data_IF_146273041111
#
_entry.id   IF_146273041111
#
_cell.length_a   1.000
_cell.length_b   1.000
_cell.length_c   1.000
_cell.angle_alpha   90.00
_cell.angle_beta   90.00
_cell.angle_gamma   90.00
#
_symmetry.space_group_name_H-M   'P 1'
#
loop_
_entity.id
_entity.type
_entity.pdbx_description
1 polymer ?
#
# COMPACT_ATOMS: atom_id res chain seq x y z
N UNK A 1 7.38 6.86 -4.75
CA UNK A 1 6.02 7.19 -4.12
C UNK A 1 5.02 6.57 -5.05
N UNK A 2 5.24 7.01 -6.66
CA UNK A 2 4.25 7.11 -7.79
C UNK A 2 4.02 5.65 -8.23
N UNK A 3 4.89 4.90 -8.26
CA UNK A 3 5.18 3.11 -8.84
C UNK A 3 4.78 3.10 -9.84
N UNK A 4 6.17 4.15 -10.58
CA UNK A 4 7.13 4.68 -12.22
C UNK A 4 8.26 4.29 -11.95
N UNK A 5 8.92 3.38 -10.97
CA UNK A 5 10.51 3.26 -11.24
C UNK A 5 10.75 1.65 -12.08
N UNK A 6 11.51 1.65 -12.65
CA UNK A 6 12.24 0.34 -13.54
C UNK A 6 12.65 0.08 -12.78
N UNK A 7 11.97 -1.28 -12.31
CA UNK A 7 12.45 -2.63 -11.28
C UNK A 7 11.86 -3.83 -11.51
N UNK A 8 12.94 -4.65 -11.97
CA UNK A 8 12.72 -6.28 -11.94
C UNK A 8 12.12 -7.01 -11.30
N UNK A 9 10.96 -7.08 -10.89
CA UNK A 9 10.01 -7.22 -9.99
C UNK A 9 8.65 -7.64 -10.37
N UNK A 10 8.31 -8.87 -10.56
CA UNK A 10 6.82 -9.19 -10.99
C UNK A 10 6.17 -9.35 -9.55
N UNK A 11 4.70 -8.67 -9.54
CA UNK A 11 3.78 -8.84 -8.25
C UNK A 11 2.80 -9.91 -8.47
N UNK A 12 3.73 -10.83 -8.80
CA UNK A 12 2.95 -12.29 -9.09
C UNK A 12 3.20 -12.97 -8.07
N UNK A 13 1.83 -13.35 -7.42
CA UNK A 13 1.90 -14.08 -5.98
C UNK A 13 1.20 -15.69 -5.84
N UNK A 14 1.31 -16.38 -7.35
CA UNK A 14 1.41 -17.49 -7.74
C UNK A 14 2.33 -18.11 -8.69
N UNK A 15 2.95 -18.84 -8.62
CA UNK A 15 3.93 -19.54 -9.43
C UNK A 15 3.57 -19.70 -11.01
N UNK A 16 4.36 -19.62 -11.92
CA UNK A 16 3.97 -19.87 -13.50
C UNK A 16 4.90 -21.68 -13.74
N UNK A 17 5.05 -21.70 -12.34
CA UNK A 17 5.77 -23.16 -12.79
C UNK A 17 6.87 -23.36 -13.34
N UNK A 18 7.75 -22.23 -13.83
CA UNK A 18 9.47 -22.43 -13.75
C UNK A 18 10.32 -21.84 -12.81
N UNK A 19 9.74 -20.56 -12.48
CA UNK A 19 10.98 -19.76 -11.62
C UNK A 19 9.98 -19.66 -10.28
N UNK A 20 10.83 -19.70 -9.14
CA UNK A 20 10.22 -18.60 -7.99
C UNK A 20 9.92 -17.57 -7.92
N UNK A 21 8.63 -17.15 -7.79
CA UNK A 21 7.86 -15.84 -7.70
C UNK A 21 8.36 -15.05 -7.01
N UNK A 22 8.37 -13.46 -7.17
CA UNK A 22 9.10 -12.42 -7.16
C UNK A 22 8.52 -12.07 -5.72
N UNK A 23 7.06 -12.43 -4.98
CA UNK A 23 6.64 -12.95 -3.55
C UNK A 23 6.94 -13.52 -3.07
N UNK A 24 7.18 -14.64 -3.56
CA UNK A 24 8.03 -15.73 -2.88
C UNK A 24 9.23 -15.48 -2.16
N UNK A 25 10.28 -15.01 -3.29
CA UNK A 25 11.40 -14.76 -3.08
C UNK A 25 11.43 -13.76 -2.21
N UNK A 26 10.33 -12.26 -1.92
CA UNK A 26 10.52 -11.04 -0.70
C UNK A 26 9.86 -11.92 0.25
N UNK A 27 8.92 -12.92 0.12
CA UNK A 27 8.58 -13.31 1.80
C UNK A 27 9.43 -13.78 2.37
N UNK A 28 10.77 -14.78 1.52
CA UNK A 28 11.84 -15.23 2.22
C UNK A 28 12.75 -14.36 2.83
N UNK A 29 12.73 -13.54 1.74
CA UNK A 29 13.44 -12.14 2.64
C UNK A 29 12.69 -11.72 3.77
N UNK A 30 11.77 -11.27 3.96
CA UNK A 30 11.12 -10.90 4.84
C UNK A 30 10.42 -11.58 5.98
N UNK A 31 11.24 -12.90 5.90
CA UNK A 31 10.86 -13.90 7.26
C UNK A 31 9.90 -14.57 7.13
N UNK A 32 8.60 -13.99 6.29
CA UNK A 32 7.36 -14.96 6.22
C UNK A 32 7.32 -16.20 5.77
N UNK A 33 8.08 -16.39 5.07
CA UNK A 33 8.20 -18.07 4.62
C UNK A 33 9.97 -18.62 4.82
N UNK A 34 10.34 -19.67 5.37
CA UNK A 34 11.46 -19.97 5.71
C UNK A 34 11.83 -20.47 3.92
N UNK A 35 13.15 -19.79 4.08
CA UNK A 35 13.80 -20.55 2.53
C UNK A 35 14.08 -21.90 2.52
N UNK A 36 14.17 -22.28 1.27
CA UNK A 36 14.47 -23.53 1.30
C UNK A 36 15.75 -24.42 1.32
N UNK A 37 16.12 -25.42 1.55
CA UNK A 37 17.64 -25.47 2.08
C UNK A 37 18.53 -25.02 0.80
N UNK A 38 19.59 -24.41 1.17
CA UNK A 38 20.67 -24.27 0.47
C UNK A 38 19.94 -22.94 -0.99
N UNK A 39 19.14 -22.23 -0.40
CA UNK A 39 18.53 -21.09 -1.62
C UNK A 39 19.93 -19.84 -1.36
N UNK A 40 19.87 -19.62 -2.62
CA UNK A 40 21.21 -18.90 -2.92
C UNK A 40 20.67 -17.29 -2.39
N UNK A 41 19.49 -17.04 -2.70
CA UNK A 41 18.76 -15.85 -2.92
C UNK A 41 19.00 -14.62 -1.58
N UNK A 42 18.64 -13.55 -1.56
CA UNK A 42 18.71 -12.41 -0.41
C UNK A 42 17.88 -13.28 1.01
N UNK A 43 19.24 -13.18 2.14
CA UNK A 43 18.20 -13.60 3.19
C UNK A 43 17.66 -12.36 4.13
N UNK A 44 17.85 -11.16 3.96
CA UNK A 44 17.28 -10.21 4.66
C UNK A 44 16.47 -9.07 3.60
N UNK A 45 15.23 -8.31 3.73
CA UNK A 45 14.53 -7.04 3.20
C UNK A 45 15.85 -5.95 3.11
N UNK A 46 16.63 -6.21 3.13
CA UNK A 46 17.81 -5.05 2.49
C UNK A 46 18.48 -5.37 1.48
N UNK A 47 19.22 -6.68 1.67
CA UNK A 47 19.80 -7.45 0.71
C UNK A 47 19.30 -7.78 -0.41
N UNK A 48 17.26 -8.27 -0.32
CA UNK A 48 16.52 -8.55 -1.55
C UNK A 48 16.36 -7.06 -2.37
N UNK A 49 16.02 -6.11 -2.03
CA UNK A 49 15.99 -4.44 -2.16
C UNK A 49 17.63 -4.16 -3.14
N UNK A 50 18.75 -4.48 -2.45
CA UNK A 50 20.35 -4.31 -3.35
C UNK A 50 20.62 -5.62 -4.35
N UNK A 51 19.22 -6.36 -4.28
CA UNK A 51 19.74 -7.50 -5.46
C UNK A 51 18.94 -7.21 -6.58
N UNK A 52 17.44 -7.04 -6.11
CA UNK A 52 16.52 -6.52 -7.67
C UNK A 52 17.28 -5.69 -8.38
N UNK A 53 17.61 -6.11 -10.00
CA UNK A 53 17.46 -5.27 -10.99
C UNK A 53 16.61 -4.61 -11.64
N UNK A 54 17.55 -3.84 -12.56
CA UNK A 54 16.30 -2.76 -13.46
C UNK A 54 15.82 -3.56 -14.34
N UNK A 55 14.42 -3.26 -14.88
CA UNK A 55 13.80 -3.84 -16.05
C UNK A 55 14.34 -3.37 -16.93
N UNK A 56 15.07 -4.42 -17.97
CA UNK A 56 16.06 -3.66 -19.23
C UNK A 56 14.87 -3.10 -20.04
N UNK A 57 15.81 -2.36 -20.92
CA UNK A 57 14.64 -1.28 -21.70
C UNK A 57 13.99 -0.34 -21.49
N UNK A 58 13.66 -0.27 -20.12
CA UNK A 58 12.87 0.33 -19.15
C UNK A 58 12.88 1.56 -18.92
N UNK A 59 12.59 2.87 -18.57
CA UNK A 59 13.08 3.94 -18.22
C UNK A 59 12.59 4.09 -16.84
N UNK A 60 12.94 4.95 -15.96
CA UNK A 60 12.10 5.19 -15.00
C UNK A 60 11.26 6.49 -15.14
N UNK A 61 10.11 6.53 -14.75
CA UNK A 61 8.78 7.89 -14.90
C UNK A 61 7.87 6.74 -16.11
N UNK A 62 8.51 5.55 -16.28
CA UNK A 62 7.19 5.24 -17.28
C UNK A 62 5.96 5.30 -16.96
N UNK A 63 5.25 4.09 -17.71
CA UNK A 63 3.77 3.53 -16.39
C UNK A 63 3.81 3.42 -15.69
N UNK A 64 2.45 2.83 -14.74
CA UNK A 64 2.43 2.67 -13.29
C UNK A 64 2.42 0.76 -13.40
N UNK A 65 3.18 0.79 -13.00
CA UNK A 65 3.51 -0.84 -12.09
C UNK A 65 3.68 -0.64 -10.83
N UNK A 66 2.50 -1.31 -10.21
CA UNK A 66 2.54 -1.62 -8.77
C UNK A 66 3.97 -2.69 -8.36
N UNK A 67 4.54 -2.22 -7.39
CA UNK A 67 6.14 -3.36 -6.68
C UNK A 67 6.22 -2.44 -5.28
N UNK A 68 5.57 -3.66 -4.40
CA UNK A 68 5.86 -3.99 -3.26
C UNK A 68 7.47 -3.48 -2.68
N UNK A 69 8.55 -3.70 -3.12
CA UNK A 69 10.01 -3.29 -2.89
C UNK A 69 10.00 -1.97 -2.81
N UNK A 70 9.02 -1.19 -3.72
CA UNK A 70 9.45 0.73 -3.95
C UNK A 70 8.76 1.16 -2.59
N UNK A 71 7.60 0.59 -1.72
CA UNK A 71 7.30 1.09 -0.32
C UNK A 71 8.72 0.48 0.43
N UNK A 72 9.37 -0.78 0.49
CA UNK A 72 10.09 -0.89 1.72
C UNK A 72 11.61 0.12 1.25
N UNK A 73 11.73 -0.06 -0.37
CA UNK A 73 12.63 1.60 -0.32
C UNK A 73 12.75 2.78 0.52
N UNK A 74 11.20 3.15 0.57
CA UNK A 74 10.88 4.44 1.12
C UNK A 74 11.47 4.34 3.11
N UNK A 75 10.44 3.20 3.44
CA UNK A 75 10.70 2.84 4.74
C UNK A 75 12.04 2.25 5.23
N UNK A 76 12.92 2.27 4.51
CA UNK A 76 14.58 1.83 4.24
C UNK A 76 15.39 3.04 4.76
N UNK A 77 14.83 4.74 3.40
CA UNK A 77 15.11 5.72 3.38
C UNK A 77 14.85 6.29 4.81
N UNK A 78 13.46 6.31 5.17
CA UNK A 78 12.73 7.22 6.30
C UNK A 78 13.67 6.37 7.22
N UNK A 79 14.18 4.74 7.70
CA UNK A 79 14.78 4.67 8.93
C UNK A 79 16.45 5.05 9.11
N UNK A 80 16.97 4.90 7.37
CA UNK A 80 18.45 5.89 7.35
C UNK A 80 18.09 7.39 7.26
N UNK A 81 17.23 8.24 7.46
CA UNK A 81 17.25 9.42 7.70
C UNK A 81 17.18 9.74 9.51
N UNK A 82 16.21 9.00 10.00
CA UNK A 82 15.77 9.36 11.31
C UNK A 82 16.84 8.26 12.35
N UNK A 83 16.90 7.26 12.07
CA UNK A 83 17.97 6.59 13.08
C UNK A 83 16.88 5.49 13.97
N UNK A 84 15.85 5.68 13.80
CA UNK A 84 14.09 4.94 14.65
C UNK A 84 13.95 3.88 13.69
N UNK A 85 13.29 3.01 14.18
CA UNK A 85 12.39 2.05 13.55
C UNK A 85 11.01 2.83 12.94
N UNK A 86 10.56 1.93 11.60
CA UNK A 86 9.32 2.62 11.01
C UNK A 86 8.42 2.23 12.09
N UNK A 87 8.06 0.86 12.91
CA UNK A 87 6.85 0.91 13.97
C UNK A 87 7.38 2.24 14.74
N UNK A 88 8.22 2.66 15.54
CA UNK A 88 8.20 3.19 16.59
C UNK A 88 8.11 4.92 15.87
N UNK A 89 8.39 5.10 14.39
CA UNK A 89 7.62 6.25 13.98
C UNK A 89 6.67 6.04 13.84
N UNK A 90 5.63 5.77 13.55
CA UNK A 90 4.03 5.38 13.12
C UNK A 90 3.78 5.16 14.67
N UNK A 91 4.13 5.07 15.58
CA UNK A 91 3.41 4.83 16.97
C UNK A 91 3.20 6.40 17.42
N UNK A 92 4.68 6.97 17.27
CA UNK A 92 5.02 8.23 17.74
C UNK A 92 4.02 9.52 17.08
N UNK A 93 4.29 9.45 15.98
CA UNK A 93 3.73 10.26 15.09
C UNK A 93 1.87 10.08 14.46
N UNK A 94 1.43 8.85 14.79
CA UNK A 94 0.14 8.77 14.13
C UNK A 94 -0.66 7.87 15.21
N UNK A 95 -0.22 6.67 15.96
CA UNK A 95 -1.09 5.74 16.72
C UNK A 95 -1.07 6.16 17.99
N UNK A 96 -0.51 6.60 18.77
CA UNK A 96 -0.83 7.26 20.39
C UNK A 96 -1.24 9.04 20.02
N UNK A 97 -0.94 9.41 19.04
CA UNK A 97 -1.53 10.93 18.73
C UNK A 97 -3.11 10.49 18.69
N UNK A 98 -3.25 9.54 18.30
CA UNK A 98 -4.86 9.06 17.02
C UNK A 98 -5.70 8.62 18.44
N UNK A 99 -4.65 8.20 19.71
CA UNK A 99 -5.39 7.50 21.00
C UNK A 99 -6.31 5.96 19.83
N UNK A 100 -5.23 5.45 19.07
CA UNK A 100 -5.71 4.02 18.83
C UNK A 100 -6.56 3.02 19.57
N UNK A 101 -7.39 2.54 19.42
CA UNK A 101 -7.88 1.23 20.33
C UNK A 101 -7.21 0.23 21.08
N UNK A 102 -6.35 0.36 19.78
CA UNK A 102 -5.42 -1.50 19.81
C UNK A 102 -4.53 -1.11 19.25
N UNK A 103 -2.89 -1.55 19.84
CA UNK A 103 -2.10 -2.15 19.60
C UNK A 103 -2.05 -2.58 18.04
N UNK A 104 -1.00 -2.03 16.84
CA UNK A 104 -0.32 -2.58 15.74
C UNK A 104 0.59 -3.45 15.75
N UNK A 105 0.41 -4.22 15.01
CA UNK A 105 2.29 -5.07 15.07
C UNK A 105 2.61 -4.75 13.04
N UNK A 106 4.03 -4.62 12.79
CA UNK A 106 4.53 -4.69 11.61
C UNK A 106 5.52 -5.42 11.98
N UNK A 107 5.30 -6.83 10.60
CA UNK A 107 5.94 -7.78 10.83
C UNK A 107 7.49 -6.83 10.20
N UNK A 108 8.76 -7.82 11.12
CA UNK A 108 9.98 -7.56 10.77
C UNK A 108 10.74 -8.85 9.94
N UNK A 109 11.61 -8.40 9.33
CA UNK A 109 12.98 -9.64 8.69
C UNK A 109 13.79 -10.38 10.01
N UNK A 110 14.38 -11.15 9.84
CA UNK A 110 15.46 -11.33 10.65
C UNK A 110 16.00 -10.56 11.14
N UNK A 111 16.75 -9.30 10.76
CA UNK A 111 17.68 -7.92 11.36
C UNK A 111 16.57 -7.10 11.93
N UNK A 112 15.01 -7.31 11.98
CA UNK A 112 14.59 -6.18 12.70
C UNK A 112 14.22 -5.24 11.31
N UNK A 113 14.08 -5.39 10.39
CA UNK A 113 13.60 -4.64 9.46
C UNK A 113 12.34 -4.79 9.09
N UNK A 114 11.83 -3.62 8.72
CA UNK A 114 9.68 -3.31 9.04
C UNK A 114 9.51 -3.80 7.08
N UNK A 115 8.92 -4.81 7.00
CA UNK A 115 8.10 -4.85 5.73
C UNK A 115 6.68 -4.15 5.89
N UNK A 116 7.62 -2.72 5.24
CA UNK A 116 6.30 -1.92 4.95
C UNK A 116 5.25 -1.87 3.75
N UNK A 117 5.72 -2.72 2.93
CA UNK A 117 5.25 -3.26 1.53
C UNK A 117 3.28 -3.32 1.88
N UNK A 118 3.18 -4.69 3.44
CA UNK A 118 2.30 -5.09 3.68
C UNK A 118 2.28 -5.90 5.09
N UNK A 119 3.24 -5.58 5.84
CA UNK A 119 3.15 -6.18 7.17
C UNK A 119 2.51 -5.89 7.96
N UNK A 120 1.82 -4.73 8.06
CA UNK A 120 1.19 -4.20 9.07
C UNK A 120 0.17 -4.56 9.36
N UNK A 121 -0.28 -5.29 10.21
CA UNK A 121 -1.75 -5.16 11.21
C UNK A 121 -2.37 -4.64 12.24
N UNK A 122 -3.86 -4.43 12.09
CA UNK A 122 -4.18 -3.61 13.13
C UNK A 122 -5.51 -3.60 12.93
N UNK A 123 -6.62 -3.28 13.82
CA UNK A 123 -7.77 -3.58 14.40
C UNK A 123 -8.65 -2.71 13.10
N UNK A 124 -9.52 -3.05 12.26
CA UNK A 124 -10.95 -2.87 11.63
C UNK A 124 -10.96 -1.42 11.95
N UNK A 125 -11.61 -0.77 13.33
CA UNK A 125 -11.82 0.56 13.79
C UNK A 125 -10.91 1.42 13.97
N UNK A 126 -9.38 1.36 14.05
CA UNK A 126 -8.21 1.77 13.52
C UNK A 126 -7.96 2.14 12.28
N UNK A 127 -7.93 1.33 11.54
CA UNK A 127 -7.97 1.38 10.40
C UNK A 127 -9.24 2.38 9.39
N UNK A 128 -10.25 2.69 9.90
CA UNK A 128 -11.46 3.63 10.17
C UNK A 128 -10.79 5.02 10.59
N UNK A 129 -10.25 5.08 11.65
CA UNK A 129 -9.86 6.43 12.17
C UNK A 129 -9.03 6.79 11.36
N UNK A 130 -7.78 5.71 10.92
CA UNK A 130 -6.31 6.58 9.99
C UNK A 130 -7.14 7.15 8.97
N UNK A 131 -8.57 6.39 7.82
CA UNK A 131 -8.67 6.86 6.82
C UNK A 131 -9.55 8.06 7.08
N UNK A 132 -10.16 8.10 8.19
CA UNK A 132 -10.86 9.23 8.76
C UNK A 132 -10.13 10.63 8.67
N UNK A 133 -9.01 10.77 9.57
CA UNK A 133 -7.99 11.38 9.66
C UNK A 133 -7.41 12.08 7.99
N UNK A 134 -7.21 10.89 7.17
CA UNK A 134 -6.88 11.80 6.08
C UNK A 134 -8.13 12.56 5.39
N UNK A 135 -9.44 12.02 5.56
CA UNK A 135 -10.14 12.70 4.90
C UNK A 135 -10.62 13.41 5.55
N UNK A 136 -10.45 14.18 6.69
CA UNK A 136 -10.03 15.44 7.73
C UNK A 136 -9.23 16.24 7.07
N UNK A 137 -8.73 15.99 6.14
CA UNK A 137 -7.52 16.81 5.90
C UNK A 137 -5.83 16.48 6.86
N UNK A 138 -5.74 15.61 7.42
CA UNK A 138 -4.91 15.43 8.52
C UNK A 138 -4.93 15.84 9.73
N UNK A 139 -6.02 15.81 10.33
CA UNK A 139 -6.72 16.54 11.46
C UNK A 139 -7.41 15.43 12.13
N UNK A 140 -7.19 14.91 13.20
CA UNK A 140 -7.82 14.26 14.49
C UNK A 140 -8.54 14.95 15.45
N UNK A 141 -9.38 14.52 16.12
CA UNK A 141 -9.81 15.70 17.09
C UNK A 141 -9.46 17.10 18.34
N UNK A 142 -9.06 18.21 16.72
CA UNK A 142 -8.69 19.02 16.71
C UNK A 142 -6.95 18.91 16.44
N UNK A 143 -6.30 18.34 16.73
CA UNK A 143 -4.86 18.49 16.16
C UNK A 143 -4.69 18.31 15.15
N UNK A 144 -3.75 18.59 14.01
CA UNK A 144 -2.72 18.86 12.87
C UNK A 144 -1.75 17.19 13.37
N UNK A 145 -2.48 16.00 12.76
CA UNK A 145 -1.56 14.32 13.17
C UNK A 145 -0.75 14.67 11.63
N UNK A 146 -1.32 14.67 10.19
CA UNK A 146 -0.08 14.63 8.98
C UNK A 146 -0.18 16.30 8.33
N UNK A 147 1.17 16.54 7.96
CA UNK A 147 1.18 17.88 7.36
C UNK A 147 0.22 18.38 6.37
N UNK A 148 -0.31 19.75 6.25
CA UNK A 148 -1.46 20.11 5.20
C UNK A 148 -0.81 19.47 4.21
N UNK A 149 0.74 19.45 3.78
CA UNK A 149 1.35 18.98 2.14
C UNK A 149 1.54 18.03 1.79
N UNK A 150 1.52 17.20 3.03
CA UNK A 150 1.23 15.19 2.71
C UNK A 150 0.29 15.36 2.64
N UNK A 151 -1.34 15.55 3.32
CA UNK A 151 -2.47 15.40 2.49
C UNK A 151 -3.04 15.58 1.06
N UNK A 152 -2.11 17.23 0.74
CA UNK A 152 -2.11 17.54 -0.63
C UNK A 152 -1.81 16.67 -1.39
N UNK A 153 -0.39 15.99 -1.04
CA UNK A 153 0.28 15.30 -1.91
C UNK A 153 -0.44 13.75 -1.92
N UNK A 154 -1.39 12.98 -0.91
CA UNK A 154 -2.09 12.09 -0.79
C UNK A 154 -3.36 12.42 -1.86
N UNK A 155 -3.75 13.24 -1.79
CA UNK A 155 -4.98 13.50 -2.09
C UNK A 155 -5.14 14.21 -3.86
N UNK A 156 -4.01 14.58 -4.07
CA UNK A 156 -3.97 15.05 -5.57
C UNK A 156 -3.61 14.01 -6.31
N UNK A 157 -4.31 13.29 -7.46
CA UNK A 157 -4.40 12.46 -8.61
C UNK A 157 -2.97 12.67 -9.02
N UNK A 158 -2.54 11.27 -9.48
CA UNK A 158 -1.69 11.19 -10.03
C UNK A 158 -1.92 11.18 -11.73
N UNK A 159 -0.56 10.47 -12.45
CA UNK A 159 -1.32 10.72 -13.89
C UNK A 159 -1.95 9.54 -14.72
N UNK A 160 -2.84 10.23 -15.16
CA UNK A 160 -3.65 9.16 -15.99
C UNK A 160 -3.39 8.36 -16.39
N UNK A 161 -2.34 8.72 -17.82
CA UNK A 161 -2.04 8.44 -19.01
C UNK A 161 -1.41 7.13 -18.39
N UNK A 162 0.06 7.49 -17.33
CA UNK A 162 1.35 5.94 -17.19
C UNK A 162 0.10 5.34 -16.32
N UNK A 163 -1.05 5.56 -15.98
CA UNK A 163 -1.98 4.34 -15.47
C UNK A 163 -3.05 3.82 -16.12
N UNK A 164 -3.29 3.90 -17.27
CA UNK A 164 -4.27 3.38 -18.02
C UNK A 164 -3.59 2.08 -18.40
N UNK A 165 -2.32 1.88 -18.18
CA UNK A 165 -1.61 0.51 -18.76
C UNK A 165 -1.82 -0.25 -18.11
N UNK A 166 -2.38 0.09 -16.73
CA UNK A 166 -2.31 -1.53 -15.83
C UNK A 166 -3.87 -1.53 -16.10
N UNK A 167 -5.00 -1.22 -16.21
CA UNK A 167 -6.49 -1.62 -17.00
C UNK A 167 -6.63 -2.71 -15.67
N UNK A 168 -6.76 -1.60 -15.01
CA UNK A 168 -7.76 -2.00 -13.25
C UNK A 168 -9.28 -2.19 -13.68
N UNK A 169 -9.71 -3.00 -13.90
CA UNK A 169 -11.39 -3.31 -13.77
C UNK A 169 -11.75 -2.16 -12.06
N UNK A 170 -12.49 -1.58 -12.60
CA UNK A 170 -13.18 -0.41 -11.70
C UNK A 170 -12.66 0.91 -12.32
N UNK A 171 -11.59 0.88 -12.30
CA UNK A 171 -10.13 2.47 -12.11
C UNK A 171 -10.32 3.16 -13.48
N UNK A 172 -11.30 2.83 -14.01
CA UNK A 172 -11.27 3.58 -16.26
C UNK A 172 -11.06 5.45 -15.65
N UNK A 173 -9.82 5.86 -15.73
CA UNK A 173 -9.92 7.16 -15.78
C UNK A 173 -9.24 7.47 -14.17
N UNK A 174 -8.91 6.58 -13.72
CA UNK A 174 -8.32 6.70 -12.31
C UNK A 174 -6.68 6.62 -12.80
N UNK A 175 -5.99 7.50 -11.34
CA UNK A 175 -4.21 7.25 -11.38
C UNK A 175 -3.72 7.10 -10.19
N UNK A 176 -2.82 6.69 -9.67
CA UNK A 176 -1.94 6.02 -8.52
C UNK A 176 -1.15 7.30 -8.16
N UNK A 177 -0.96 7.83 -6.68
CA UNK A 177 -0.06 8.81 -6.90
C UNK A 177 0.52 8.55 -5.28
N UNK A 178 1.18 9.27 -4.75
CA UNK A 178 1.40 9.37 -3.68
C UNK A 178 1.16 8.44 -2.21
N UNK A 179 1.44 6.83 -2.96
CA UNK A 179 1.59 5.34 -2.37
C UNK A 179 -0.60 5.09 -2.83
N UNK A 180 -1.41 6.27 -2.80
CA UNK A 180 -2.56 5.76 -3.03
C UNK A 180 -3.58 5.56 -4.07
N UNK A 181 -4.51 4.85 -4.49
CA UNK A 181 -5.21 4.79 -5.47
C UNK A 181 -6.38 6.24 -5.59
N UNK A 182 -6.82 6.17 -7.13
CA UNK A 182 -7.31 7.52 -7.13
C UNK A 182 -8.39 6.93 -8.15
N UNK A 183 -9.58 7.03 -7.99
CA UNK A 183 -10.83 7.11 -8.95
C UNK A 183 -11.15 8.59 -9.66
N UNK A 184 -11.36 8.12 -11.34
CA UNK A 184 -11.82 9.28 -11.55
C UNK A 184 -13.00 10.21 -11.05
N UNK A 185 -14.04 8.93 -10.30
CA UNK A 185 -15.44 9.87 -9.43
C UNK A 185 -14.81 10.52 -8.27
N UNK A 186 -13.74 10.79 -7.92
CA UNK A 186 -13.21 11.37 -6.99
C UNK A 186 -12.89 10.67 -5.63
N UNK A 187 -13.18 9.53 -5.69
CA UNK A 187 -12.52 8.74 -4.72
C UNK A 187 -11.05 8.45 -4.43
N UNK A 188 -10.56 8.82 -3.33
CA UNK A 188 -8.83 7.84 -2.75
C UNK A 188 -9.22 6.91 -1.96
N UNK A 189 -8.56 5.60 -1.93
CA UNK A 189 -8.37 4.31 -1.35
C UNK A 189 -6.54 3.74 -1.60
N UNK A 190 -6.90 3.18 0.04
CA UNK A 190 -5.69 2.19 0.23
C UNK A 190 -5.80 1.09 -0.42
N UNK A 191 -5.68 -0.07 -1.08
CA UNK A 191 -5.54 -1.42 -1.15
C UNK A 191 -5.01 -2.23 -0.86
N UNK A 192 -4.95 -3.84 -0.66
CA UNK A 192 -4.59 -4.64 -0.36
C UNK A 192 -4.85 -6.03 -1.16
N UNK A 193 -4.01 -6.65 -1.49
CA UNK A 193 -4.54 -8.04 -1.95
C UNK A 193 -5.34 -8.78 -1.03
N UNK A 194 -5.82 -9.92 -1.04
CA UNK A 194 -6.88 -10.59 -0.77
C UNK A 194 -8.45 -10.15 -0.07
N UNK A 195 -8.37 -8.56 -0.88
CA UNK A 195 -9.82 -7.80 -0.55
C UNK A 195 -9.25 -6.59 0.56
N UNK A 196 -8.38 -6.57 1.51
CA UNK A 196 -8.18 -5.06 2.10
C UNK A 196 -8.18 -3.74 1.71
N UNK A 197 -8.72 -2.75 2.29
CA UNK A 197 -8.65 -1.17 1.88
C UNK A 197 -8.83 -0.22 2.20
N UNK A 198 -9.02 1.02 2.68
CA UNK A 198 -9.58 2.08 2.96
C UNK A 198 -10.35 2.64 1.77
N UNK A 199 -11.41 3.22 2.11
CA UNK A 199 -11.89 4.09 0.53
C UNK A 199 -12.70 5.13 1.44
N UNK A 200 -11.72 6.10 0.61
CA UNK A 200 -12.51 8.21 1.08
C UNK A 200 -13.25 7.99 0.04
N UNK A 201 -14.24 8.63 0.50
CA UNK A 201 -15.12 9.57 -0.02
C UNK A 201 -15.74 10.55 0.15
N UNK A 202 -15.08 12.04 -0.14
CA UNK A 202 -15.11 13.07 0.25
C UNK A 202 -16.38 13.62 0.16
N UNK A 203 -17.40 13.00 -1.18
CA UNK A 203 -18.98 13.76 -1.54
C UNK A 203 -19.76 13.26 -0.88
N UNK A 204 -19.58 12.29 -0.33
CA UNK A 204 -20.18 11.73 0.72
C UNK A 204 -20.14 11.30 2.16
N UNK A 205 -18.90 12.39 2.45
CA UNK A 205 -18.53 12.06 4.08
C UNK A 205 -18.21 10.79 4.19
N UNK A 206 -17.71 9.77 3.24
CA UNK A 206 -17.66 8.52 3.94
C UNK A 206 -16.03 8.11 4.15
N UNK A 207 -16.01 7.27 4.69
CA UNK A 207 -14.64 6.31 5.17
C UNK A 207 -14.95 4.65 5.27
N UNK A 208 -14.48 4.16 4.26
CA UNK A 208 -15.12 2.34 4.24
C UNK A 208 -13.68 1.42 4.48
N UNK A 209 -13.15 1.13 6.00
CA UNK A 209 -12.42 0.46 6.53
C UNK A 209 -13.37 -1.02 6.26
N UNK A 210 -11.72 -1.95 5.04
CA UNK A 210 -12.69 -3.58 4.71
C UNK A 210 -11.45 -4.21 4.97
N UNK A 211 -11.50 -5.58 5.85
CA UNK A 211 -10.85 -6.29 5.72
C UNK A 211 -11.16 -8.04 4.69
N UNK A 212 -10.34 -8.57 4.07
CA UNK A 212 -10.70 -9.85 3.61
C UNK A 212 -9.91 -10.79 3.45
N UNK A 213 -10.88 -11.67 2.96
CA UNK A 213 -9.46 -13.12 2.90
C UNK A 213 -9.86 -13.78 1.60
N UNK A 214 -10.19 -12.89 0.30
CA UNK A 214 -10.19 -13.92 -0.62
C UNK A 214 -9.05 -14.56 -1.52
N UNK A 215 -9.44 -15.79 -2.19
CA UNK A 215 -8.41 -17.25 -2.28
C UNK A 215 -7.56 -16.37 -3.24
N UNK A 216 -7.97 -15.31 -4.00
CA UNK A 216 -7.13 -15.03 -5.28
C UNK A 216 -6.28 -13.88 -4.87
N UNK A 217 -4.76 -13.61 -4.68
CA UNK A 217 -4.47 -11.90 -4.41
C UNK A 217 -4.61 -11.14 -5.48
N UNK A 218 -5.84 -10.86 -5.82
CA UNK A 218 -5.08 -9.31 -6.60
C UNK A 218 -6.87 -9.09 -6.80
N UNK A 219 -6.62 -7.86 -6.68
CA UNK A 219 -7.69 -6.66 -6.89
C UNK A 219 -8.37 -6.20 -7.97
N UNK A 220 -8.16 -7.53 -9.47
CA UNK A 220 -8.45 -7.32 -10.74
C UNK A 220 -9.79 -8.37 -10.32
N UNK A 221 -10.09 -9.39 -9.73
CA UNK A 221 -11.38 -9.68 -9.54
C UNK A 221 -12.06 -9.27 -8.52
N UNK A 222 -11.32 -8.41 -7.29
CA UNK A 222 -12.24 -7.85 -6.42
C UNK A 222 -12.64 -6.96 -6.54
N UNK A 223 -12.13 -5.74 -7.25
CA UNK A 223 -12.96 -4.76 -7.41
C UNK A 223 -14.07 -4.31 -8.48
N UNK A 224 -14.53 -5.19 -9.28
CA UNK A 224 -15.98 -5.59 -9.83
C UNK A 224 -17.22 -5.63 -8.74
N UNK A 225 -17.03 -6.15 -7.93
CA UNK A 225 -18.09 -6.43 -6.84
C UNK A 225 -17.39 -5.66 -6.18
N UNK A 226 -16.49 -5.33 -5.60
CA UNK A 226 -16.51 -4.02 -4.28
C UNK A 226 -17.17 -2.38 -4.49
N UNK A 227 -16.24 -2.51 -5.76
CA UNK A 227 -16.22 -0.74 -5.37
C UNK A 227 -17.95 -0.36 -6.34
N UNK A 228 -18.71 -1.09 -7.22
CA UNK A 228 -20.43 -0.55 -7.19
C UNK A 228 -20.91 -0.77 -5.73
N UNK A 229 -20.60 -1.77 -4.75
CA UNK A 229 -21.00 -1.90 -3.52
C UNK A 229 -20.48 -0.38 -2.53
N UNK A 230 -19.59 -0.07 -2.60
CA UNK A 230 -19.32 0.97 -2.00
C UNK A 230 -19.85 2.56 -2.57
N UNK A 231 -19.75 2.10 -4.02
CA UNK A 231 -20.84 3.57 -4.82
C UNK A 231 -21.76 3.23 -4.16
N UNK A 232 -22.96 2.52 -4.17
CA UNK A 232 -24.16 2.11 -3.77
C UNK A 232 -24.23 2.69 -1.94
N UNK A 233 -23.16 2.54 -1.62
CA UNK A 233 -23.47 2.99 -0.09
C UNK A 233 -23.21 4.55 0.15
N UNK A 234 -22.44 5.19 -0.86
CA UNK A 234 -22.29 6.60 -0.83
C UNK A 234 -23.84 7.04 -1.67
N UNK A 235 -24.38 6.60 -2.63
CA UNK A 235 -25.29 6.91 -3.08
C UNK A 235 -26.52 6.92 -1.87
N UNK A 236 -26.83 5.99 -0.94
CA UNK A 236 -27.87 5.91 -0.08
C UNK A 236 -27.67 7.09 0.95
N UNK A 237 -26.37 7.17 1.50
CA UNK A 237 -25.67 8.67 2.25
C UNK A 237 -26.25 9.43 1.53
N UNK A 238 -26.09 10.15 0.43
CA UNK A 238 -25.91 11.63 -0.02
C UNK A 238 -27.65 12.00 -0.56
N UNK A 239 -28.49 10.96 -0.08
CA UNK A 239 -29.90 10.95 -0.19
C UNK A 239 -30.70 12.19 1.25
#
# INVERSE_FOLDING_TARGET
MDMRTSVAFDEAYAGNGKDLPDMTRLSMANGAVPPAVGYPGPATLTDFLVHIGKTPGTPHGGDFVYRTPSTDVLAWVLHRVTGQPVAAQIEARYWLKMGMEQPADIQVDRIGTAFAGGGMSASLRDLARFGEMIRLGGRWHGQQIVPPAAIKAIMTPGDVQAFAAAKYPGLDGGSYASQWWHRASGQTMAVGVHGQGIYIDPKAEMVIARFGSFPVATNRVINPTTLPAYDAIAAQLAR
#
